data_IF_206176587973
#
_entry.id   IF_206176587973
#
_cell.length_a   1.000
_cell.length_b   1.000
_cell.length_c   1.000
_cell.angle_alpha   90.00
_cell.angle_beta   90.00
_cell.angle_gamma   90.00
#
_symmetry.space_group_name_H-M   'P 1'
#
loop_
_entity.id
_entity.type
_entity.pdbx_description
1 polymer ?
#
# COMPACT_ATOMS: atom_id res chain seq x y z
N UNK A 1 -2.45 -29.37 -0.47
CA UNK A 1 -3.16 -28.13 -1.01
C UNK A 1 -2.31 -27.31 -1.94
N UNK A 2 -2.45 -27.07 -3.08
CA UNK A 2 -1.23 -26.00 -3.64
C UNK A 2 -1.72 -24.54 -3.45
N UNK A 3 -0.62 -23.97 -2.40
CA UNK A 3 -1.14 -22.61 -2.08
C UNK A 3 -0.92 -21.55 -3.78
N UNK A 4 -2.70 -21.69 -3.91
CA UNK A 4 -2.02 -20.41 -5.22
C UNK A 4 -1.63 -19.65 -5.09
N UNK A 5 -0.49 -18.89 -6.36
CA UNK A 5 0.29 -17.98 -5.52
C UNK A 5 -0.67 -16.76 -6.39
N UNK A 6 -1.16 -16.01 -5.50
CA UNK A 6 -2.28 -15.07 -5.25
C UNK A 6 -1.31 -13.72 -5.69
N UNK A 7 -1.33 -13.05 -6.89
CA UNK A 7 -0.76 -11.70 -7.15
C UNK A 7 -1.78 -10.81 -6.62
N UNK A 8 -1.49 -9.92 -5.51
CA UNK A 8 -1.82 -8.42 -5.08
C UNK A 8 -1.29 -7.29 -6.22
N UNK A 9 -1.88 -7.02 -6.54
CA UNK A 9 -1.85 -5.47 -7.34
C UNK A 9 -2.36 -4.47 -7.16
N UNK A 10 -1.39 -2.86 -7.00
CA UNK A 10 -1.91 -1.85 -7.11
C UNK A 10 -2.16 -1.19 -8.42
N UNK A 11 -3.47 -0.80 -8.82
CA UNK A 11 -3.70 -0.38 -9.58
C UNK A 11 -4.77 1.65 -9.87
N UNK A 12 -3.70 2.06 -10.32
CA UNK A 12 -4.05 3.62 -11.08
C UNK A 12 -5.33 3.69 -12.23
N UNK A 13 -6.35 4.43 -12.18
CA UNK A 13 -7.03 4.46 -13.25
C UNK A 13 -7.70 5.81 -13.84
N UNK A 14 -7.72 6.19 -14.81
CA UNK A 14 -7.98 7.19 -15.05
C UNK A 14 -9.37 7.06 -16.34
N UNK A 15 -10.48 7.61 -16.10
CA UNK A 15 -11.95 7.53 -17.12
C UNK A 15 -11.99 5.95 -17.15
N UNK A 16 -11.98 4.97 -15.95
CA UNK A 16 -11.80 3.80 -15.83
C UNK A 16 -10.82 3.20 -17.11
N UNK A 17 -9.96 3.59 -17.24
CA UNK A 17 -8.72 2.76 -18.44
C UNK A 17 -7.31 2.60 -17.00
N UNK A 18 -7.10 1.27 -16.80
CA UNK A 18 -5.68 1.20 -16.36
C UNK A 18 -4.27 1.52 -17.16
N UNK A 19 -4.09 2.79 -16.43
CA UNK A 19 -3.01 3.81 -16.98
C UNK A 19 -1.47 2.98 -15.95
N UNK A 20 -1.60 2.55 -14.84
CA UNK A 20 -0.56 2.22 -14.11
C UNK A 20 -0.84 0.69 -13.10
N UNK A 21 -0.09 0.11 -13.33
CA UNK A 21 -0.09 -1.58 -12.56
C UNK A 21 0.96 -1.91 -12.02
N UNK A 22 1.17 -2.22 -10.75
CA UNK A 22 2.07 -2.68 -10.32
C UNK A 22 1.61 -3.83 -9.00
N UNK A 23 2.80 -4.61 -9.17
CA UNK A 23 2.37 -5.55 -7.73
C UNK A 23 2.73 -4.75 -6.53
N UNK A 24 1.68 -5.07 -5.65
CA UNK A 24 2.09 -4.72 -4.05
C UNK A 24 3.01 -5.08 -3.28
N UNK A 25 3.21 -7.20 -3.50
CA UNK A 25 4.41 -7.76 -2.69
C UNK A 25 4.99 -7.77 -3.61
N UNK A 26 6.30 -8.47 -3.20
CA UNK A 26 7.66 -9.19 -3.75
C UNK A 26 6.65 -10.53 -3.97
N UNK A 27 7.58 -11.78 -4.42
CA UNK A 27 7.11 -13.34 -4.82
C UNK A 27 6.61 -13.98 -3.16
N UNK A 28 7.50 -13.49 -2.04
CA UNK A 28 7.83 -14.37 -1.45
C UNK A 28 6.65 -13.39 0.26
N UNK A 29 6.52 -12.13 -0.54
CA UNK A 29 5.73 -11.78 0.80
C UNK A 29 4.00 -12.15 0.60
N UNK A 30 3.59 -12.69 1.74
CA UNK A 30 1.86 -12.62 1.51
C UNK A 30 1.27 -11.69 3.02
N UNK A 31 0.42 -10.89 2.54
CA UNK A 31 -0.21 -9.79 3.56
C UNK A 31 -0.82 -10.60 4.65
N UNK A 32 -0.94 -10.26 5.58
CA UNK A 32 -1.64 -10.86 6.82
C UNK A 32 -3.19 -10.21 6.83
N UNK A 33 -4.28 -11.07 6.72
CA UNK A 33 -5.45 -10.58 7.23
C UNK A 33 -5.90 -8.85 7.86
N UNK A 34 -5.10 -8.66 8.75
CA UNK A 34 -5.09 -7.41 8.87
C UNK A 34 -5.08 -6.31 8.18
N UNK A 35 -4.10 -6.19 7.14
CA UNK A 35 -3.44 -6.21 5.98
C UNK A 35 -5.35 -5.29 5.15
N UNK A 36 -5.75 -6.19 5.14
CA UNK A 36 -7.13 -6.56 4.05
C UNK A 36 -7.91 -5.84 4.70
N UNK A 37 -8.49 -5.94 6.34
CA UNK A 37 -9.53 -5.74 6.87
C UNK A 37 -9.62 -4.34 6.94
N UNK A 38 -8.33 -3.37 6.89
CA UNK A 38 -7.78 -2.33 7.60
C UNK A 38 -8.51 -1.45 6.47
N UNK A 39 -8.10 -1.86 4.98
CA UNK A 39 -8.37 -1.40 3.67
C UNK A 39 -9.79 -1.79 3.34
N UNK A 40 -10.65 -2.27 4.31
CA UNK A 40 -11.89 -2.60 3.77
C UNK A 40 -12.04 -3.61 2.39
N UNK A 41 -10.98 -4.12 1.89
CA UNK A 41 -10.99 -5.21 1.15
C UNK A 41 -11.57 -6.83 1.60
N UNK A 42 -12.73 -7.04 0.51
CA UNK A 42 -13.09 -8.65 0.89
C UNK A 42 -12.46 -9.54 0.35
N UNK A 43 -11.61 -10.28 0.19
CA UNK A 43 -11.44 -11.63 0.25
C UNK A 43 -11.79 -12.74 0.46
N UNK A 44 -11.84 -13.33 -0.86
CA UNK A 44 -13.08 -14.61 -0.60
C UNK A 44 -11.17 -15.31 -0.60
N UNK A 45 -11.00 -15.87 0.03
CA UNK A 45 -10.01 -17.00 0.50
C UNK A 45 -9.83 -18.18 0.45
N UNK A 46 -11.18 -18.82 0.09
CA UNK A 46 -11.72 -19.79 -0.84
C UNK A 46 -11.16 -20.30 -2.20
N UNK A 47 -11.57 -19.22 -3.14
CA UNK A 47 -11.73 -19.00 -4.26
C UNK A 47 -9.85 -18.39 -4.66
N UNK A 48 -9.60 -17.65 -3.35
CA UNK A 48 -8.52 -16.74 -3.99
C UNK A 48 -8.65 -15.13 -4.92
N UNK A 49 -9.91 -14.82 -4.74
CA UNK A 49 -10.62 -13.65 -5.49
C UNK A 49 -10.61 -12.30 -4.38
N UNK A 50 -9.80 -11.22 -5.56
CA UNK A 50 -10.41 -9.75 -4.18
C UNK A 50 -11.40 -9.09 -5.42
N UNK A 51 -12.12 -8.57 -4.85
CA UNK A 51 -13.10 -7.72 -5.93
C UNK A 51 -12.10 -6.31 -5.70
N UNK A 52 -12.66 -5.71 -7.33
CA UNK A 52 -11.88 -4.59 -7.18
C UNK A 52 -12.25 -3.52 -6.23
N UNK A 53 -11.66 -3.09 -5.55
CA UNK A 53 -12.22 -2.00 -4.50
C UNK A 53 -11.44 -0.85 -4.54
N UNK A 54 -12.09 0.69 -4.97
CA UNK A 54 -11.60 1.57 -4.62
C UNK A 54 -11.36 2.12 -3.35
N UNK A 55 -9.78 2.10 -3.50
CA UNK A 55 -9.34 2.92 -1.81
C UNK A 55 -8.40 4.02 -1.84
N UNK A 56 -8.45 4.78 -0.48
CA UNK A 56 -7.66 6.20 -0.85
C UNK A 56 -6.33 5.59 -0.38
N UNK A 57 -5.56 6.64 -1.21
CA UNK A 57 -4.06 6.75 -1.42
C UNK A 57 -3.67 6.62 -0.10
N UNK A 58 -3.97 7.71 0.82
CA UNK A 58 -3.16 8.01 2.41
C UNK A 58 -3.85 6.68 2.92
N UNK A 59 -5.19 5.81 3.02
CA UNK A 59 -5.50 4.70 4.01
C UNK A 59 -4.69 3.42 3.03
N UNK A 60 -4.13 3.23 2.05
CA UNK A 60 -3.29 2.50 1.29
C UNK A 60 -1.57 2.30 2.07
N UNK A 61 -1.31 3.63 2.17
CA UNK A 61 0.17 3.80 2.49
C UNK A 61 0.53 3.45 3.79
N UNK A 62 -0.79 3.85 4.51
CA UNK A 62 -0.53 3.83 5.99
C UNK A 62 -0.84 1.93 6.29
N UNK A 63 -1.41 1.43 5.68
CA UNK A 63 -1.86 -0.25 6.11
C UNK A 63 -0.40 -0.39 5.71
N UNK A 64 0.06 0.27 4.51
CA UNK A 64 0.92 -0.70 3.79
C UNK A 64 2.46 -0.63 5.00
N UNK A 65 2.46 0.81 5.18
CA UNK A 65 3.32 0.40 5.89
C UNK A 65 3.48 -0.22 7.61
N UNK A 66 2.35 -0.18 8.09
CA UNK A 66 2.13 -1.25 9.37
C UNK A 66 2.28 -2.55 8.78
N UNK A 67 1.71 -2.93 7.86
CA UNK A 67 2.35 -4.43 7.31
C UNK A 67 3.56 -4.67 7.57
N UNK A 68 4.37 -3.71 6.54
CA UNK A 68 6.14 -3.81 6.30
C UNK A 68 6.93 -4.05 7.77
N UNK A 69 6.42 -3.31 8.63
CA UNK A 69 6.61 -3.63 9.83
C UNK A 69 6.62 -4.03 10.76
N UNK A 70 5.24 -4.95 10.77
CA UNK A 70 5.02 -6.45 11.00
C UNK A 70 6.11 -7.55 10.73
N UNK A 71 6.45 -7.59 9.45
CA UNK A 71 6.87 -8.69 8.84
C UNK A 71 8.49 -8.43 9.00
N UNK A 72 8.55 -6.95 9.32
CA UNK A 72 10.58 -7.02 9.26
C UNK A 72 11.08 -7.40 10.48
N UNK A 73 10.54 -7.50 11.42
CA UNK A 73 11.18 -7.60 13.00
C UNK A 73 12.42 -6.95 12.77
N UNK A 74 12.63 -5.95 12.06
CA UNK A 74 13.50 -5.09 12.79
C UNK A 74 13.72 -4.31 13.75
N UNK A 75 14.12 -4.10 14.88
CA UNK A 75 14.17 -3.84 16.43
C UNK A 75 14.65 -2.34 16.34
N UNK A 76 15.17 -1.46 15.00
CA UNK A 76 15.49 -0.33 14.75
C UNK A 76 14.53 0.47 13.98
N UNK A 77 13.69 0.08 13.57
CA UNK A 77 13.07 0.16 12.49
C UNK A 77 11.99 0.40 13.68
N UNK A 78 11.36 -0.19 14.50
CA UNK A 78 10.38 -0.14 15.19
C UNK A 78 10.40 0.72 16.11
N UNK A 79 12.02 1.66 16.80
CA UNK A 79 11.66 2.97 17.31
C UNK A 79 11.32 4.45 16.21
N UNK A 80 11.54 4.32 15.05
CA UNK A 80 10.85 4.96 14.34
C UNK A 80 10.00 4.48 13.74
N UNK A 81 9.13 3.90 14.25
CA UNK A 81 7.54 3.66 13.52
C UNK A 81 6.42 3.53 14.54
N UNK A 82 6.91 3.43 16.23
CA UNK A 82 6.41 3.88 17.10
C UNK A 82 5.80 5.26 17.51
N UNK A 83 6.99 6.39 17.31
CA UNK A 83 7.05 7.33 17.00
C UNK A 83 5.77 7.78 15.62
N UNK A 84 6.01 7.10 14.64
CA UNK A 84 4.71 7.30 13.30
C UNK A 84 3.96 6.54 13.87
N UNK A 85 3.31 5.47 14.89
CA UNK A 85 1.91 5.24 14.97
C UNK A 85 1.45 6.15 16.22
N UNK A 86 2.26 7.01 16.46
CA UNK A 86 2.03 7.61 17.95
C UNK A 86 1.08 8.77 17.19
N UNK A 87 1.63 8.86 15.56
CA UNK A 87 1.02 10.45 15.30
C UNK A 87 -0.07 9.65 14.60
N UNK A 88 -1.29 10.55 15.49
CA UNK A 88 -3.00 10.12 15.75
C UNK A 88 -3.36 10.86 13.75
N UNK A 89 -2.68 11.67 13.53
CA UNK A 89 -2.79 12.80 12.01
C UNK A 89 -2.71 12.24 10.94
N UNK A 90 -3.34 11.36 10.06
CA UNK A 90 -2.95 10.32 9.15
C UNK A 90 -1.83 12.06 8.14
N UNK A 91 -1.92 13.21 8.40
CA UNK A 91 -1.16 14.09 7.36
C UNK A 91 0.13 14.19 8.16
N UNK A 92 0.46 14.02 9.28
CA UNK A 92 1.86 14.11 9.82
C UNK A 92 2.46 12.42 9.78
N UNK A 93 1.56 11.29 9.73
CA UNK A 93 2.11 10.36 9.59
C UNK A 93 2.72 9.95 7.84
N UNK A 94 2.04 10.52 7.56
CA UNK A 94 2.49 10.58 5.73
C UNK A 94 3.33 10.98 5.55
N UNK A 95 4.31 12.46 6.05
CA UNK A 95 5.04 13.35 5.83
C UNK A 95 5.93 12.66 6.16
N UNK A 96 5.95 12.08 7.22
CA UNK A 96 7.26 10.89 8.01
C UNK A 96 7.62 9.91 7.23
N UNK A 97 6.48 9.30 6.50
CA UNK A 97 6.36 8.49 5.52
C UNK A 97 7.32 8.49 4.49
N UNK A 98 7.09 9.82 3.93
CA UNK A 98 8.03 10.25 3.02
C UNK A 98 9.50 10.43 3.02
N UNK A 99 9.56 10.90 4.67
CA UNK A 99 10.86 11.28 4.87
C UNK A 99 11.77 9.64 4.79
N UNK A 100 11.15 9.07 5.64
CA UNK A 100 11.66 7.43 5.31
C UNK A 100 11.39 6.75 3.92
N UNK A 101 10.91 7.09 3.59
CA UNK A 101 11.42 6.55 1.93
C UNK A 101 12.59 6.59 1.54
N UNK A 102 12.85 7.65 1.74
CA UNK A 102 14.65 8.35 1.76
C UNK A 102 15.61 7.72 2.10
N UNK A 103 15.41 6.93 3.23
CA UNK A 103 16.46 5.94 4.14
C UNK A 103 16.02 4.36 3.50
N UNK A 104 17.17 3.36 4.19
CA UNK A 104 17.37 2.51 3.39
C UNK A 104 16.11 0.91 3.77
N UNK A 105 15.15 1.98 4.05
CA UNK A 105 13.56 1.08 3.24
C UNK A 105 13.22 0.92 1.85
N UNK A 106 13.62 2.16 1.49
CA UNK A 106 13.65 2.08 -0.20
C UNK A 106 13.33 0.32 -1.27
N UNK A 107 14.11 0.23 -0.44
CA UNK A 107 13.57 -1.56 -1.38
C UNK A 107 12.24 -2.00 -1.56
N UNK A 108 11.53 -2.17 -0.88
CA UNK A 108 10.02 -1.76 0.02
C UNK A 108 9.02 -0.88 -0.62
N UNK A 109 9.69 0.80 -1.22
CA UNK A 109 9.04 1.87 -1.73
C UNK A 109 9.13 1.90 -3.76
N UNK A 110 9.54 0.77 -3.91
CA UNK A 110 9.47 1.29 -5.76
C UNK A 110 8.07 1.91 -5.76
N UNK A 111 6.78 1.70 -5.41
CA UNK A 111 5.45 1.91 -5.70
C UNK A 111 5.77 2.66 -5.05
N UNK A 112 6.09 3.70 -4.19
CA UNK A 112 5.83 4.66 -3.79
C UNK A 112 5.81 6.19 -4.47
N UNK A 113 7.41 5.88 -5.18
CA UNK A 113 7.99 7.14 -5.88
C UNK A 113 7.37 6.79 -7.64
N UNK A 114 6.87 5.97 -7.58
CA UNK A 114 5.61 5.56 -9.43
C UNK A 114 4.01 6.30 -8.95
N UNK A 115 3.76 5.98 -7.42
CA UNK A 115 2.74 6.47 -7.28
C UNK A 115 2.20 7.97 -7.49
N UNK A 116 3.50 8.78 -6.55
CA UNK A 116 3.89 9.99 -6.03
C UNK A 116 3.29 11.48 -7.47
N UNK A 117 4.12 10.30 -8.69
CA UNK A 117 3.47 10.93 -10.14
C UNK A 117 2.50 11.15 -10.40
N UNK A 118 1.22 10.34 -9.54
CA UNK A 118 -0.02 10.82 -9.96
C UNK A 118 -1.14 11.42 -8.49
N UNK A 119 -0.17 12.30 -7.69
CA UNK A 119 -0.26 12.86 -6.97
C UNK A 119 -0.60 14.16 -6.71
N UNK A 120 -1.65 15.23 -6.29
CA UNK A 120 -1.30 16.78 -6.40
C UNK A 120 -0.33 17.00 -6.35
N UNK A 121 0.56 18.24 -7.02
CA UNK A 121 1.62 19.22 -6.47
C UNK A 121 2.00 19.43 -5.12
N UNK A 122 0.88 19.52 -4.45
CA UNK A 122 1.22 20.09 -3.10
C UNK A 122 0.34 19.36 -1.86
N UNK A 123 -0.16 18.27 -2.47
CA UNK A 123 -0.77 17.14 -1.39
C UNK A 123 -0.77 15.49 -2.05
N UNK A 124 0.87 15.53 -1.71
CA UNK A 124 1.10 13.93 -2.35
C UNK A 124 0.49 12.74 -1.58
N UNK A 125 -0.72 13.34 -0.43
CA UNK A 125 -1.34 12.26 -0.28
C UNK A 125 -3.10 11.52 -0.73
N UNK A 126 -3.29 12.83 -2.04
CA UNK A 126 -4.44 12.87 -2.74
C UNK A 126 -3.99 12.51 -3.91
N UNK A 127 -4.69 11.74 -5.07
CA UNK A 127 -4.31 11.24 -6.44
C UNK A 127 -4.77 12.95 -6.81
N UNK A 128 -4.53 13.49 -7.89
CA UNK A 128 -5.08 13.92 -8.80
C UNK A 128 -6.45 13.51 -9.43
N UNK A 129 -7.34 14.28 -9.43
CA UNK A 129 -8.98 14.33 -9.70
C UNK A 129 -9.66 13.11 -10.39
N UNK A 130 -8.65 13.12 -11.97
CA UNK A 130 -8.66 12.48 -12.62
C UNK A 130 -8.06 10.62 -12.18
N UNK A 131 -7.71 10.71 -11.25
CA UNK A 131 -7.09 9.45 -10.61
C UNK A 131 -7.58 8.54 -9.70
N UNK A 132 -7.91 7.07 -10.02
CA UNK A 132 -8.33 6.58 -8.89
C UNK A 132 -7.86 5.17 -8.30
N UNK A 133 -6.97 5.17 -7.34
CA UNK A 133 -6.53 4.09 -6.58
C UNK A 133 -7.29 2.56 -6.59
N UNK A 134 -7.10 1.73 -6.86
CA UNK A 134 -7.77 0.43 -6.84
C UNK A 134 -6.52 -1.19 -6.34
N UNK A 135 -7.10 -1.80 -6.01
CA UNK A 135 -6.92 -3.01 -5.38
C UNK A 135 -7.24 -4.02 -6.53
N UNK A 136 -6.71 -5.15 -6.96
CA UNK A 136 -6.86 -6.53 -7.65
C UNK A 136 -5.95 -7.55 -7.56
N UNK A 137 -6.63 -8.77 -7.60
CA UNK A 137 -5.92 -10.08 -7.66
C UNK A 137 -5.80 -10.71 -8.81
N UNK A 138 -5.09 -10.96 -9.28
CA UNK A 138 -4.80 -11.88 -10.25
C UNK A 138 -3.99 -13.34 -10.15
N UNK A 139 -4.69 -14.66 -10.31
CA UNK A 139 -4.18 -15.82 -10.41
C UNK A 139 -2.75 -15.87 -11.71
#
# INVERSE_FOLDING_TARGET
MSKQNIRHFIEIKDDNKTIYRRRIFNRNIVADKEFYENLNLNIDWMEGKLEETEISLLNFMTEWWKFIDRITDRNSLIQDLDFLFAIKDNKSLYSNLVFQNHTMINQFFLVMDDLLKFTLEYDEKTLCENYKLYISVNN
#
